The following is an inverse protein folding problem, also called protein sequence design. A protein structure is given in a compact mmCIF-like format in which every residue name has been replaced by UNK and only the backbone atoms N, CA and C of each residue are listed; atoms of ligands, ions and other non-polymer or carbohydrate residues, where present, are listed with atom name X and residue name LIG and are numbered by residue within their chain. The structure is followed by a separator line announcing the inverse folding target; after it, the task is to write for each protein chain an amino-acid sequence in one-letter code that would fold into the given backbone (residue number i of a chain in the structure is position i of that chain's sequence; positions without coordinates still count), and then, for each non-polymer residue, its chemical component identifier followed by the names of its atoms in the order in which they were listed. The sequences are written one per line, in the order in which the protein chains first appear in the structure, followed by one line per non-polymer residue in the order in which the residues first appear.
data_IF_977679822355
#
_entry.id   IF_977679822355
#
_cell.length_a   1.000
_cell.length_b   1.000
_cell.length_c   1.000
_cell.angle_alpha   90.00
_cell.angle_beta   90.00
_cell.angle_gamma   90.00
#
_symmetry.space_group_name_H-M   'P 1'
#
loop_
_entity.id
_entity.type
_entity.pdbx_description
1 polymer ?
#
# COMPACT_ATOMS: atom_id res chain seq x y z
N UNK A 1 -47.25 -32.36 30.21
CA UNK A 1 -47.10 -30.67 29.44
C UNK A 1 -46.09 -30.13 30.13
N UNK A 2 -45.05 -30.03 29.43
CA UNK A 2 -44.15 -28.85 29.85
C UNK A 2 -44.42 -27.51 29.28
N UNK A 3 -44.45 -26.83 30.52
CA UNK A 3 -44.98 -25.10 30.62
C UNK A 3 -43.65 -24.92 30.16
N UNK A 4 -43.24 -23.99 29.26
CA UNK A 4 -42.20 -23.27 28.55
C UNK A 4 -41.85 -21.80 29.93
N UNK A 5 -41.38 -21.63 31.19
CA UNK A 5 -41.47 -20.22 31.05
C UNK A 5 -40.61 -19.60 30.33
N UNK A 6 -41.19 -19.19 29.26
CA UNK A 6 -40.70 -18.09 28.16
C UNK A 6 -39.93 -16.63 29.12
N UNK A 7 -40.02 -16.66 30.40
CA UNK A 7 -39.58 -15.37 30.81
C UNK A 7 -37.96 -15.30 31.55
N UNK A 8 -38.06 -17.19 32.16
CA UNK A 8 -36.74 -17.58 32.50
C UNK A 8 -35.67 -17.89 31.45
N UNK A 9 -36.33 -18.08 30.18
CA UNK A 9 -35.12 -18.49 29.50
C UNK A 9 -34.79 -17.16 28.81
N UNK A 10 -35.72 -16.00 28.44
CA UNK A 10 -35.53 -14.82 28.06
C UNK A 10 -34.07 -14.15 28.11
N UNK A 11 -34.16 -14.35 29.33
CA UNK A 11 -33.25 -13.86 30.51
C UNK A 11 -31.76 -13.45 30.20
N UNK A 12 -31.23 -14.93 30.32
CA UNK A 12 -29.97 -15.15 29.93
C UNK A 12 -29.74 -14.92 28.00
N UNK A 13 -30.78 -15.14 27.22
CA UNK A 13 -30.03 -14.53 25.97
C UNK A 13 -29.84 -13.16 26.03
N UNK A 14 -31.00 -12.34 26.77
CA UNK A 14 -31.37 -11.16 26.90
C UNK A 14 -29.90 -10.45 27.43
N UNK A 15 -29.01 -10.95 28.38
CA UNK A 15 -28.15 -10.79 29.12
C UNK A 15 -27.00 -11.11 28.45
N UNK A 16 -26.75 -12.49 27.41
CA UNK A 16 -25.79 -12.76 26.62
C UNK A 16 -25.49 -11.30 25.38
N UNK A 17 -27.26 -11.28 24.59
CA UNK A 17 -26.94 -10.14 23.75
C UNK A 17 -26.97 -8.71 23.89
N UNK A 18 -27.19 -7.85 25.06
CA UNK A 18 -26.09 -6.91 25.81
C UNK A 18 -24.87 -6.81 26.02
N UNK A 19 -24.40 -7.88 26.43
CA UNK A 19 -22.80 -8.17 26.44
C UNK A 19 -22.47 -8.09 25.12
N UNK A 20 -22.85 -9.38 23.84
CA UNK A 20 -22.07 -9.43 22.59
C UNK A 20 -22.51 -7.58 22.23
N UNK A 21 -23.40 -7.36 22.15
CA UNK A 21 -23.59 -5.95 21.49
C UNK A 21 -23.17 -5.02 21.73
N UNK A 22 -22.48 -4.81 23.27
CA UNK A 22 -21.64 -4.08 24.10
C UNK A 22 -20.42 -4.04 23.35
N UNK A 23 -19.66 -5.54 23.06
CA UNK A 23 -18.82 -5.89 22.89
C UNK A 23 -18.04 -5.53 20.92
N UNK A 24 -19.52 -5.98 20.39
CA UNK A 24 -19.25 -5.48 18.72
C UNK A 24 -19.19 -4.01 18.28
N UNK A 25 -20.20 -3.54 19.27
CA UNK A 25 -20.03 -1.82 19.45
C UNK A 25 -18.70 -1.09 20.00
N UNK A 26 -18.17 -1.75 20.64
CA UNK A 26 -16.83 -1.28 21.18
C UNK A 26 -15.39 -1.12 20.46
N UNK A 27 -15.87 -3.06 20.00
CA UNK A 27 -14.89 -3.64 19.19
C UNK A 27 -14.71 -2.82 17.37
N UNK A 28 -16.14 -2.23 17.01
CA UNK A 28 -15.94 -1.45 15.79
C UNK A 28 -15.59 -0.63 15.82
N UNK A 29 -15.85 0.19 17.09
CA UNK A 29 -15.24 1.63 16.74
C UNK A 29 -13.99 1.79 17.60
N UNK A 30 -13.48 1.12 17.94
CA UNK A 30 -11.81 0.91 18.35
C UNK A 30 -11.41 0.37 17.41
N UNK A 31 -11.46 -0.39 16.71
CA UNK A 31 -11.34 -0.53 15.39
C UNK A 31 -10.84 0.32 13.81
N UNK A 32 -12.64 1.00 14.26
CA UNK A 32 -12.21 2.31 13.11
C UNK A 32 -11.49 3.60 13.44
N UNK A 33 -11.33 3.16 14.80
CA UNK A 33 -10.37 4.55 15.16
C UNK A 33 -8.84 4.28 15.10
N UNK A 34 -8.49 2.89 15.58
CA UNK A 34 -7.12 2.80 14.92
C UNK A 34 -6.82 2.54 13.65
N UNK A 35 -7.92 2.26 12.57
CA UNK A 35 -7.61 2.18 11.34
C UNK A 35 -7.36 4.06 10.94
N UNK A 36 -8.34 4.78 11.08
CA UNK A 36 -8.17 5.99 10.93
C UNK A 36 -6.80 6.66 11.03
N UNK A 37 -6.35 6.81 12.59
CA UNK A 37 -5.33 6.79 13.12
C UNK A 37 -3.93 6.47 12.14
N UNK A 38 -3.69 4.78 11.88
CA UNK A 38 -2.80 4.32 10.89
C UNK A 38 -3.20 5.46 9.62
N UNK A 39 -4.42 5.80 8.91
CA UNK A 39 -4.17 6.41 7.83
C UNK A 39 -3.79 7.31 7.49
N UNK A 40 -3.38 8.39 9.25
CA UNK A 40 -3.47 9.54 9.43
C UNK A 40 -1.82 9.94 9.17
N UNK A 41 -0.83 8.57 9.28
CA UNK A 41 0.24 8.86 9.38
C UNK A 41 1.02 9.12 7.92
N UNK A 42 2.35 10.14 8.36
CA UNK A 42 2.98 10.45 7.19
C UNK A 42 3.49 9.02 6.34
N UNK A 43 3.48 9.64 5.22
CA UNK A 43 3.73 8.76 4.22
C UNK A 43 5.33 8.25 4.60
N UNK A 44 6.07 7.35 4.42
CA UNK A 44 7.61 7.12 4.80
C UNK A 44 8.88 7.51 3.50
N UNK A 45 7.96 7.55 2.31
CA UNK A 45 8.88 8.33 1.54
C UNK A 45 7.84 9.40 0.34
N UNK A 46 8.93 9.79 0.41
CA UNK A 46 7.87 11.12 -0.46
C UNK A 46 7.66 10.83 -1.71
N UNK A 47 6.94 11.65 -2.25
CA UNK A 47 5.81 11.03 -3.60
C UNK A 47 6.87 10.53 -4.76
N UNK A 48 6.37 9.51 -5.40
CA UNK A 48 7.15 9.28 -6.45
C UNK A 48 7.31 9.63 -7.56
N UNK A 49 8.10 10.81 -8.02
CA UNK A 49 8.59 12.02 -8.65
C UNK A 49 7.97 11.10 -9.95
N UNK A 50 9.64 9.52 -10.31
CA UNK A 50 9.70 9.11 -11.15
C UNK A 50 8.44 8.08 -12.10
N UNK A 51 7.28 7.89 -11.33
CA UNK A 51 6.45 7.59 -11.49
C UNK A 51 5.08 7.95 -12.27
N UNK A 52 5.32 9.65 -11.15
CA UNK A 52 4.10 10.54 -11.92
C UNK A 52 4.38 11.25 -13.35
N UNK A 53 6.12 11.03 -13.56
CA UNK A 53 6.58 11.60 -14.94
C UNK A 53 5.75 10.64 -15.91
N UNK A 54 6.11 9.42 -15.68
CA UNK A 54 5.93 8.10 -16.35
C UNK A 54 4.12 8.42 -16.39
N UNK A 55 3.36 8.70 -15.66
CA UNK A 55 1.86 8.35 -15.77
C UNK A 55 2.03 9.58 -16.19
N UNK A 56 2.38 11.41 -16.08
CA UNK A 56 1.91 11.79 -16.96
C UNK A 56 2.21 11.80 -18.38
N UNK A 57 3.48 10.96 -18.64
CA UNK A 57 3.87 10.90 -20.07
C UNK A 57 2.83 9.89 -20.79
N UNK A 58 1.73 8.71 -20.04
CA UNK A 58 1.01 8.05 -20.59
C UNK A 58 0.04 8.84 -21.07
N UNK A 59 -0.69 10.18 -19.62
CA UNK A 59 -1.99 10.79 -19.72
C UNK A 59 -1.63 11.94 -20.65
N UNK A 60 -0.18 12.10 -21.41
CA UNK A 60 -0.24 13.08 -22.66
C UNK A 60 -1.09 12.78 -23.97
N UNK A 61 -2.41 12.33 -23.56
CA UNK A 61 -2.90 11.99 -25.05
C UNK A 61 -3.21 13.35 -25.86
N UNK A 62 -3.44 13.73 -27.19
CA UNK A 62 -3.67 15.05 -27.68
C UNK A 62 -4.68 15.92 -27.21
N UNK A 63 -4.81 16.72 -26.42
CA UNK A 63 -5.73 17.83 -26.49
C UNK A 63 -6.32 18.17 -28.20
N UNK A 64 -7.86 17.85 -28.29
CA UNK A 64 -8.18 17.90 -29.70
C UNK A 64 -7.74 19.23 -30.13
N UNK A 65 -7.87 20.58 -29.65
CA UNK A 65 -7.66 21.94 -29.50
C UNK A 65 -5.82 22.16 -30.29
N UNK A 66 -4.75 21.05 -30.22
CA UNK A 66 -3.67 21.32 -30.55
C UNK A 66 -3.23 20.23 -31.48
N UNK A 67 -3.30 20.56 -33.07
CA UNK A 67 -2.55 19.97 -33.95
C UNK A 67 -1.33 19.48 -34.04
N UNK A 68 -0.40 19.70 -32.81
CA UNK A 68 0.49 19.23 -32.91
C UNK A 68 1.19 18.68 -31.44
N UNK A 69 0.11 17.62 -31.33
CA UNK A 69 0.89 17.06 -29.84
C UNK A 69 1.73 16.02 -30.21
N UNK A 70 2.60 16.29 -29.77
CA UNK A 70 3.76 15.34 -30.32
C UNK A 70 3.56 13.86 -30.02
N UNK A 71 3.42 12.91 -30.49
CA UNK A 71 3.74 11.74 -30.47
C UNK A 71 4.55 10.99 -29.27
N UNK A 72 4.48 10.80 -28.12
CA UNK A 72 5.48 10.70 -26.98
C UNK A 72 6.34 8.94 -28.19
N UNK A 73 7.58 9.20 -27.96
CA UNK A 73 8.36 7.86 -29.05
C UNK A 73 8.12 7.08 -27.67
N UNK A 74 7.74 5.40 -28.17
CA UNK A 74 7.61 4.10 -27.46
C UNK A 74 9.66 4.17 -26.37
N UNK A 75 10.08 4.95 -27.57
CA UNK A 75 11.86 4.92 -26.35
C UNK A 75 12.26 5.62 -25.35
N UNK A 76 11.00 6.75 -25.17
CA UNK A 76 10.92 7.50 -24.01
C UNK A 76 10.14 7.18 -23.16
N UNK A 77 9.03 6.39 -23.47
CA UNK A 77 8.28 5.47 -22.54
C UNK A 77 8.89 4.61 -21.41
N UNK A 78 9.46 4.10 -22.19
CA UNK A 78 10.45 2.86 -21.90
C UNK A 78 11.29 3.39 -20.91
N UNK A 79 12.26 4.47 -21.17
CA UNK A 79 13.11 4.80 -20.42
C UNK A 79 13.08 5.37 -19.35
N UNK A 80 11.88 5.97 -19.40
CA UNK A 80 11.03 6.44 -17.84
C UNK A 80 10.41 5.31 -16.91
N UNK A 81 9.82 4.05 -17.54
CA UNK A 81 9.81 2.93 -16.85
C UNK A 81 10.73 1.83 -16.32
N UNK A 82 12.15 2.44 -17.40
CA UNK A 82 13.25 1.86 -16.15
C UNK A 82 14.07 2.63 -14.89
N UNK A 83 13.43 4.11 -15.42
CA UNK A 83 13.88 5.03 -14.17
C UNK A 83 13.11 4.63 -13.26
N UNK A 84 12.03 4.45 -13.70
CA UNK A 84 10.67 4.22 -12.18
C UNK A 84 11.22 2.59 -11.35
N UNK A 85 11.90 1.50 -12.62
CA UNK A 85 12.09 0.67 -11.70
C UNK A 85 13.35 0.59 -10.82
N UNK A 86 14.47 1.83 -11.32
CA UNK A 86 15.48 1.78 -10.89
C UNK A 86 15.60 2.07 -8.97
N UNK A 87 14.64 3.50 -9.60
CA UNK A 87 14.19 3.95 -7.99
C UNK A 87 12.99 3.11 -6.95
N UNK A 88 12.41 2.21 -7.47
CA UNK A 88 11.76 1.50 -6.49
C UNK A 88 12.82 0.42 -6.07
N UNK A 89 13.99 -0.18 -6.85
CA UNK A 89 14.49 -1.16 -6.47
C UNK A 89 15.54 -0.43 -5.29
N UNK A 90 16.44 0.86 -5.43
CA UNK A 90 17.23 1.68 -4.18
C UNK A 90 15.90 1.63 -3.34
N UNK A 91 14.31 2.13 -2.97
CA UNK A 91 13.60 2.33 -2.19
C UNK A 91 13.75 0.94 -1.40
N UNK A 92 13.69 -0.20 -2.18
CA UNK A 92 13.36 -1.91 -1.67
C UNK A 92 14.87 -2.02 -0.78
N UNK A 93 15.79 -1.57 -1.36
CA UNK A 93 17.33 -2.07 -0.74
C UNK A 93 17.27 -1.45 0.68
N UNK A 94 17.00 0.25 0.48
CA UNK A 94 16.59 1.45 1.77
C UNK A 94 15.94 0.64 2.61
N UNK A 95 14.65 -0.01 2.28
CA UNK A 95 14.22 -0.60 3.03
C UNK A 95 14.35 -1.66 4.40
N UNK A 96 15.23 -2.32 3.13
CA UNK A 96 15.42 -3.74 3.71
C UNK A 96 16.57 -3.51 4.72
N UNK A 97 17.65 -2.41 4.71
CA UNK A 97 18.73 -1.99 5.04
C UNK A 97 18.37 -1.89 6.50
N UNK A 98 16.83 -0.64 6.12
CA UNK A 98 16.57 0.18 7.53
C UNK A 98 15.70 -1.00 8.76
N UNK A 99 15.37 -1.87 8.03
CA UNK A 99 14.08 -3.15 8.72
C UNK A 99 15.36 -3.67 10.05
N UNK A 100 16.67 -4.11 9.42
CA UNK A 100 17.26 -4.86 10.40
C UNK A 100 17.49 -3.88 11.53
N UNK A 101 18.16 -2.85 11.13
CA UNK A 101 18.59 -1.82 12.40
C UNK A 101 17.20 -1.40 13.40
N UNK A 102 15.67 -1.81 12.68
CA UNK A 102 14.58 -1.13 13.62
C UNK A 102 14.35 -2.04 14.66
N UNK A 103 14.62 -3.33 14.00
CA UNK A 103 14.22 -4.90 14.49
C UNK A 103 14.72 -4.60 15.94
N UNK A 104 16.70 -4.18 16.10
CA UNK A 104 17.09 -4.23 16.81
C UNK A 104 16.59 -2.93 17.79
N UNK A 105 16.23 -1.79 17.41
CA UNK A 105 15.78 -1.15 18.50
C UNK A 105 14.44 -0.83 18.68
N UNK A 106 13.39 -1.63 18.24
CA UNK A 106 12.26 -2.22 19.03
C UNK A 106 12.40 -3.00 20.20
N UNK A 107 13.19 -4.48 19.90
CA UNK A 107 13.92 -4.97 20.93
C UNK A 107 14.39 -4.33 22.17
N UNK A 108 14.90 -3.22 22.18
CA UNK A 108 15.14 -2.19 23.08
C UNK A 108 13.88 -1.49 23.77
N UNK A 109 13.07 -1.36 23.29
CA UNK A 109 11.87 -0.18 23.30
C UNK A 109 12.08 0.93 23.39
N UNK A 110 12.74 1.59 22.39
CA UNK A 110 13.13 2.57 22.42
C UNK A 110 12.49 3.37 21.09
N UNK A 111 11.55 2.39 20.84
CA UNK A 111 11.01 2.80 19.07
C UNK A 111 9.31 2.98 19.43
N UNK A 112 8.26 3.36 18.93
CA UNK A 112 7.22 3.42 18.92
C UNK A 112 6.33 2.12 18.26
N UNK A 113 5.47 1.33 18.34
CA UNK A 113 4.56 0.36 17.82
C UNK A 113 4.25 1.09 16.74
N UNK A 114 3.66 2.42 16.67
CA UNK A 114 3.70 3.75 15.24
C UNK A 114 4.95 3.48 14.44
N UNK A 115 5.75 3.50 14.50
CA UNK A 115 6.81 3.73 13.59
C UNK A 115 7.18 2.12 12.67
N UNK A 116 6.61 0.96 13.67
CA UNK A 116 6.98 -0.16 13.11
C UNK A 116 5.53 -0.83 12.33
N UNK A 117 4.90 0.01 12.43
CA UNK A 117 3.15 0.14 11.49
C UNK A 117 3.39 0.54 10.01
N UNK A 118 4.00 2.12 10.36
CA UNK A 118 4.40 2.96 9.26
C UNK A 118 5.47 2.18 8.45
N UNK A 119 5.94 1.48 8.56
CA UNK A 119 7.44 1.14 7.81
C UNK A 119 6.60 -0.53 7.16
N UNK A 120 5.66 -1.22 8.13
CA UNK A 120 5.35 -2.29 7.57
C UNK A 120 4.39 -2.19 6.22
N UNK A 121 3.55 -0.56 6.94
CA UNK A 121 2.80 -0.16 5.52
C UNK A 121 3.30 0.25 4.14
N UNK A 122 4.70 0.91 4.28
CA UNK A 122 5.59 1.51 3.54
C UNK A 122 6.23 -0.04 2.79
N UNK A 123 6.28 -1.51 3.33
CA UNK A 123 7.14 -2.26 2.76
C UNK A 123 6.19 -2.88 2.02
N UNK A 124 4.77 -3.11 2.38
CA UNK A 124 3.93 -3.27 1.81
C UNK A 124 3.38 -2.08 -0.31
N UNK A 125 3.57 -0.91 0.14
CA UNK A 125 3.10 -0.19 -0.90
C UNK A 125 4.16 -0.60 -1.67
N UNK A 126 5.56 0.01 -1.36
CA UNK A 126 6.86 -0.49 -2.17
C UNK A 126 6.62 -2.01 -3.27
N UNK A 127 6.44 -3.53 -2.25
CA UNK A 127 6.45 -4.66 -3.27
C UNK A 127 4.99 -4.37 -3.59
N UNK A 128 3.37 -3.55 -3.90
CA UNK A 128 2.85 -3.74 -4.54
C UNK A 128 3.29 -2.96 -5.93
N UNK A 129 3.95 -1.31 -6.05
CA UNK A 129 4.60 -0.98 -6.71
C UNK A 129 5.99 -1.75 -7.88
N UNK A 130 6.23 -2.21 -7.10
CA UNK A 130 7.58 -3.60 -8.07
C UNK A 130 6.45 -4.39 -8.78
N UNK A 131 5.54 -4.98 -7.89
CA UNK A 131 4.55 -6.08 -8.75
C UNK A 131 3.94 -5.12 -10.16
N UNK A 132 3.40 -4.00 -9.78
CA UNK A 132 2.96 -3.31 -10.87
C UNK A 132 4.01 -3.02 -12.00
N UNK A 133 5.23 -2.48 -11.92
CA UNK A 133 6.02 -2.48 -13.16
C UNK A 133 6.74 -3.47 -12.91
N UNK A 134 6.93 -4.76 -12.65
CA UNK A 134 6.76 -5.92 -13.30
C UNK A 134 5.89 -6.58 -14.42
N UNK A 135 4.89 -6.43 -13.75
CA UNK A 135 3.55 -6.77 -14.96
C UNK A 135 3.85 -5.55 -16.18
N UNK A 136 4.09 -4.92 -15.95
CA UNK A 136 4.15 -3.60 -16.99
C UNK A 136 5.31 -3.62 -18.16
N UNK A 137 6.46 -4.06 -17.53
CA UNK A 137 7.36 -4.97 -18.11
C UNK A 137 6.87 -6.25 -18.58
N UNK A 138 6.66 -7.31 -18.51
CA UNK A 138 6.16 -8.12 -19.09
C UNK A 138 5.15 -8.67 -19.53
N UNK A 139 4.22 -7.07 -19.87
CA UNK A 139 3.35 -7.57 -20.76
C UNK A 139 3.80 -6.91 -22.36
N UNK A 140 5.13 -5.80 -22.38
CA UNK A 140 5.86 -5.56 -23.68
C UNK A 140 6.24 -6.83 -24.47
N UNK A 141 6.02 -7.49 -25.84
CA UNK A 141 6.58 -8.83 -25.96
C UNK A 141 7.73 -8.89 -26.06
N UNK A 142 8.53 -7.87 -26.52
CA UNK A 142 10.07 -8.09 -26.56
C UNK A 142 11.11 -6.63 -25.79
N UNK A 143 12.18 -7.60 -25.34
CA UNK A 143 12.99 -6.86 -24.89
C UNK A 143 14.37 -6.91 -26.10
N UNK A 144 14.62 -5.62 -26.42
CA UNK A 144 15.56 -5.93 -27.70
C UNK A 144 16.71 -6.45 -26.99
N UNK A 145 17.62 -7.18 -27.62
CA UNK A 145 18.70 -7.88 -26.91
C UNK A 145 19.96 -6.76 -26.21
N UNK A 146 19.78 -6.26 -26.71
CA UNK A 146 21.33 -4.96 -26.42
C UNK A 146 20.98 -4.20 -25.25
N UNK A 147 20.35 -4.25 -24.45
CA UNK A 147 20.13 -3.84 -22.85
C UNK A 147 21.37 -4.68 -21.88
N UNK A 148 21.87 -5.79 -22.06
CA UNK A 148 22.38 -6.97 -20.92
C UNK A 148 23.30 -6.58 -21.06
N UNK A 149 24.50 -6.39 -22.05
CA UNK A 149 25.68 -5.81 -22.42
C UNK A 149 26.36 -5.05 -22.02
N UNK A 150 26.59 -4.46 -20.83
CA UNK A 150 27.26 -4.00 -20.16
C UNK A 150 28.43 -4.14 -18.68
#
# INVERSE_FOLDING_TARGET
MVDIDWTSLALPFAYVLVMVGSLYTFSTVYRKRKASQSANLEPWFPPHLQRNIYLSLLHLEPDPSQEKSPKVPESVIRAALLRRAVEDIQRIIQVRTSKQALNILIQRGSVGDDLNLRFTRAEKEIEEELKDVVAEVGFQPNPSPRFLTF
#
